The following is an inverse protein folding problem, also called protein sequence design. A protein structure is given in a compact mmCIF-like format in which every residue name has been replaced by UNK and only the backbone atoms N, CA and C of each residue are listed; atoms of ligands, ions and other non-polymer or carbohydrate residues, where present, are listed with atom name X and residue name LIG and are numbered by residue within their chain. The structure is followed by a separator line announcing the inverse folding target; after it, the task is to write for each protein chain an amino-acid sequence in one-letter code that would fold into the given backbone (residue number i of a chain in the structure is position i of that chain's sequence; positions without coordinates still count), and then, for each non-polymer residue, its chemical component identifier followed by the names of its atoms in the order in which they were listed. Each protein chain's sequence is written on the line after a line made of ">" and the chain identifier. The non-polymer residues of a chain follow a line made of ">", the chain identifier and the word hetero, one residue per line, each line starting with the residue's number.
data_IF_949360695529
#
_entry.id   IF_949360695529
#
_cell.length_a   1.000
_cell.length_b   1.000
_cell.length_c   1.000
_cell.angle_alpha   90.00
_cell.angle_beta   90.00
_cell.angle_gamma   90.00
#
_symmetry.space_group_name_H-M   'P 1'
#
loop_
_entity.id
_entity.type
_entity.pdbx_description
1 polymer ?
#
# COMPACT_ATOMS: atom_id res chain seq x y z
N UNK A 1 -7.30 35.64 -46.54
CA UNK A 1 -6.82 35.12 -47.48
C UNK A 1 -5.35 33.88 -46.30
N UNK A 2 -5.69 32.95 -45.81
CA UNK A 2 -5.10 31.94 -44.84
C UNK A 2 -5.33 30.79 -45.40
N UNK A 3 -4.36 30.27 -46.54
CA UNK A 3 -4.49 28.64 -46.70
C UNK A 3 -3.89 27.83 -45.72
N UNK A 4 -4.26 27.00 -45.11
CA UNK A 4 -3.74 25.88 -44.58
C UNK A 4 -3.02 25.35 -44.72
N UNK A 5 -2.11 24.75 -45.57
CA UNK A 5 -1.86 23.21 -45.78
C UNK A 5 -1.35 22.65 -45.67
N UNK A 6 -2.43 21.39 -45.31
CA UNK A 6 -1.64 20.38 -44.74
C UNK A 6 -0.19 19.44 -45.10
N UNK A 7 0.45 19.36 -43.98
CA UNK A 7 1.53 18.67 -44.07
C UNK A 7 0.78 17.05 -43.70
N UNK A 8 0.89 16.07 -45.48
CA UNK A 8 0.81 14.35 -44.99
C UNK A 8 2.70 14.28 -44.79
N UNK A 9 2.35 13.46 -43.99
CA UNK A 9 3.91 12.76 -43.60
C UNK A 9 3.29 11.13 -43.98
N UNK A 10 3.86 10.36 -44.41
CA UNK A 10 4.07 9.22 -45.24
C UNK A 10 3.82 7.87 -44.14
N UNK A 11 3.47 7.39 -43.91
CA UNK A 11 3.41 6.12 -43.51
C UNK A 11 5.01 5.26 -43.35
N UNK A 12 5.60 4.57 -42.35
CA UNK A 12 6.87 3.49 -42.29
C UNK A 12 8.00 3.58 -42.13
N UNK A 13 8.14 3.67 -40.52
CA UNK A 13 9.05 2.18 -40.55
C UNK A 13 8.60 2.33 -38.71
N UNK A 14 8.33 0.95 -38.91
CA UNK A 14 7.24 0.40 -37.31
C UNK A 14 9.19 -0.39 -36.85
N UNK A 15 10.09 0.22 -36.52
CA UNK A 15 10.78 -1.05 -35.95
C UNK A 15 10.66 -0.65 -33.93
N UNK A 16 9.93 -2.00 -33.62
CA UNK A 16 9.73 -2.17 -32.29
C UNK A 16 10.56 -2.39 -31.63
N UNK A 17 11.34 -1.00 -31.08
CA UNK A 17 12.14 -1.74 -29.74
C UNK A 17 10.79 -2.07 -28.36
N UNK A 18 10.74 -2.90 -28.81
CA UNK A 18 10.19 -3.73 -27.61
C UNK A 18 11.05 -4.75 -26.67
N UNK A 19 11.26 -3.21 -25.91
CA UNK A 19 11.54 -3.95 -24.39
C UNK A 19 10.85 -3.41 -23.52
N UNK A 20 9.17 -3.67 -23.54
CA UNK A 20 8.71 -3.56 -22.23
C UNK A 20 10.11 -4.37 -21.00
N UNK A 21 10.37 -4.23 -20.46
CA UNK A 21 10.72 -4.37 -19.37
C UNK A 21 9.62 -3.96 -17.96
N UNK A 22 9.29 -5.61 -18.18
CA UNK A 22 8.28 -5.66 -17.16
C UNK A 22 8.73 -5.27 -15.78
N UNK A 23 7.98 -4.53 -15.36
CA UNK A 23 8.59 -4.04 -13.49
C UNK A 23 7.58 -5.52 -13.08
N UNK A 24 8.72 -6.32 -13.34
CA UNK A 24 8.97 -7.37 -12.37
C UNK A 24 8.48 -6.11 -10.86
N UNK A 25 7.88 -6.20 -10.27
CA UNK A 25 7.89 -5.15 -8.79
C UNK A 25 8.70 -6.26 -8.49
N UNK A 26 9.65 -5.89 -8.19
CA UNK A 26 11.05 -5.48 -7.23
C UNK A 26 9.74 -5.32 -5.67
N UNK A 27 9.32 -6.82 -5.20
CA UNK A 27 9.35 -6.42 -3.86
C UNK A 27 10.65 -6.17 -3.27
N UNK A 28 10.44 -5.19 -2.92
CA UNK A 28 11.32 -4.33 -2.23
C UNK A 28 11.93 -5.32 -0.62
N UNK A 29 12.80 -5.68 -0.74
CA UNK A 29 12.76 -6.84 0.99
C UNK A 29 13.92 -5.51 1.44
N UNK A 30 12.88 -4.48 1.52
CA UNK A 30 13.45 -3.30 2.33
C UNK A 30 13.46 -4.16 3.97
N UNK A 31 14.09 -4.75 4.58
CA UNK A 31 14.33 -5.65 6.08
C UNK A 31 14.64 -7.06 5.89
N UNK A 32 14.08 -7.92 4.94
CA UNK A 32 14.47 -9.43 5.47
C UNK A 32 15.82 -9.98 5.18
N UNK A 33 16.92 -9.09 4.12
CA UNK A 33 17.85 -9.60 4.02
C UNK A 33 18.98 -9.21 5.00
N UNK A 34 18.94 -8.63 5.93
CA UNK A 34 19.74 -8.15 7.16
C UNK A 34 19.36 -8.54 8.48
N UNK A 35 17.86 -9.63 8.64
CA UNK A 35 17.87 -9.44 10.06
C UNK A 35 17.51 -11.03 10.00
N UNK A 36 18.41 -11.62 11.41
CA UNK A 36 18.19 -12.54 11.92
C UNK A 36 17.41 -13.17 12.52
N UNK A 37 16.03 -13.10 11.07
CA UNK A 37 14.64 -13.83 12.08
C UNK A 37 14.40 -14.49 11.58
N UNK A 38 13.76 -15.81 12.60
CA UNK A 38 13.10 -16.84 12.49
C UNK A 38 12.58 -17.14 11.09
N UNK A 39 11.78 -17.91 9.87
CA UNK A 39 11.09 -17.85 9.24
C UNK A 39 9.55 -18.87 9.99
N UNK A 40 9.40 -18.78 11.08
CA UNK A 40 7.93 -18.88 11.52
C UNK A 40 7.20 -18.19 11.04
N UNK A 41 5.72 -19.27 10.62
CA UNK A 41 4.80 -18.59 10.13
C UNK A 41 3.88 -18.04 11.19
N UNK A 42 3.58 -16.92 11.45
CA UNK A 42 3.06 -16.31 12.35
C UNK A 42 2.87 -14.89 12.44
N UNK A 43 1.56 -14.87 10.97
CA UNK A 43 1.79 -13.62 10.63
C UNK A 43 1.20 -12.12 11.78
N UNK A 44 1.51 -10.93 11.34
CA UNK A 44 1.09 -9.72 11.83
C UNK A 44 1.36 -9.15 10.75
N UNK A 45 0.17 -8.23 10.91
CA UNK A 45 -0.33 -6.65 10.49
C UNK A 45 0.68 -5.61 11.09
N UNK A 46 1.23 -4.82 9.95
CA UNK A 46 1.51 -3.66 10.56
C UNK A 46 0.92 -1.84 10.41
N UNK A 47 1.21 -1.23 10.38
CA UNK A 47 0.42 -0.03 10.12
C UNK A 47 0.60 0.98 9.11
N UNK A 48 1.78 0.33 8.30
CA UNK A 48 2.16 0.55 6.71
C UNK A 48 1.30 -0.68 5.79
N UNK A 49 0.10 -1.47 6.35
CA UNK A 49 -0.70 -2.29 5.93
C UNK A 49 -0.25 -3.42 5.35
N UNK A 50 1.51 -3.91 5.63
CA UNK A 50 2.00 -4.88 5.10
C UNK A 50 1.88 -6.16 6.38
N UNK A 51 1.21 -7.13 5.82
CA UNK A 51 1.35 -8.69 6.49
C UNK A 51 2.85 -9.39 6.31
N UNK A 52 3.29 -9.05 7.98
CA UNK A 52 4.58 -9.75 8.09
C UNK A 52 4.40 -11.19 8.30
N UNK A 53 5.57 -12.12 7.89
CA UNK A 53 5.19 -13.43 8.29
C UNK A 53 5.50 -13.70 9.67
N UNK A 54 6.33 -13.10 10.76
CA UNK A 54 6.11 -12.92 12.01
C UNK A 54 6.34 -11.63 12.30
N UNK A 55 6.57 -11.33 13.72
CA UNK A 55 6.69 -10.15 14.42
C UNK A 55 8.30 -9.60 14.45
N UNK A 56 9.11 -10.44 14.11
CA UNK A 56 10.66 -10.07 14.09
C UNK A 56 10.84 -9.82 13.05
N UNK A 57 9.74 -10.22 11.37
CA UNK A 57 10.19 -9.37 10.64
C UNK A 57 9.53 -8.37 10.50
N UNK A 58 8.26 -7.91 10.96
CA UNK A 58 8.10 -6.55 11.23
C UNK A 58 8.51 -5.57 12.07
N UNK A 59 9.00 -5.61 13.12
CA UNK A 59 10.09 -5.04 13.89
C UNK A 59 11.39 -4.93 13.23
N UNK A 60 12.04 -5.31 12.38
CA UNK A 60 13.04 -5.29 11.64
C UNK A 60 13.08 -4.53 10.54
N UNK A 61 11.46 -4.39 9.89
CA UNK A 61 11.03 -3.51 8.96
C UNK A 61 10.82 -1.92 9.53
N UNK A 62 10.89 -1.96 10.91
CA UNK A 62 10.42 -1.03 11.83
C UNK A 62 8.94 -0.37 11.56
N UNK A 63 8.33 -1.50 11.30
CA UNK A 63 6.53 -1.20 11.20
C UNK A 63 6.21 -1.34 12.51
N UNK A 64 5.29 -0.18 13.05
CA UNK A 64 4.30 -0.53 14.18
C UNK A 64 3.13 -1.65 14.18
N UNK A 65 3.31 -2.63 15.38
CA UNK A 65 2.69 -3.46 15.18
C UNK A 65 0.99 -2.65 15.21
N UNK A 66 -0.03 -3.25 14.35
CA UNK A 66 -1.51 -2.97 14.35
C UNK A 66 -2.22 -4.28 14.78
N UNK A 67 -2.18 -5.18 14.25
CA UNK A 67 -2.90 -6.42 15.02
C UNK A 67 -2.08 -7.51 14.93
N UNK A 68 -2.25 -8.73 15.36
CA UNK A 68 -1.89 -10.02 15.14
C UNK A 68 -2.98 -10.67 14.50
N UNK A 69 -2.42 -11.56 13.32
CA UNK A 69 -3.04 -11.87 12.06
C UNK A 69 -2.46 -11.70 10.93
N UNK A 70 -3.13 -11.80 9.79
CA UNK A 70 -2.69 -11.31 8.25
C UNK A 70 -3.24 -9.79 8.68
N UNK A 71 -3.12 -8.77 7.53
CA UNK A 71 -3.90 -7.61 7.36
C UNK A 71 -5.12 -7.95 6.82
N UNK A 72 -5.73 -7.25 6.90
CA UNK A 72 -7.79 -7.37 6.67
C UNK A 72 -7.64 -6.30 5.84
N UNK A 73 -8.27 -6.43 4.96
CA UNK A 73 -8.53 -5.22 3.85
C UNK A 73 -9.68 -4.42 4.10
N UNK A 74 -10.81 -4.87 5.15
CA UNK A 74 -11.68 -4.31 5.54
C UNK A 74 -11.71 -3.42 6.86
N UNK A 75 -10.08 -3.94 7.35
CA UNK A 75 -9.85 -3.29 8.35
C UNK A 75 -9.31 -1.99 8.22
N UNK A 76 -9.47 -1.40 7.16
CA UNK A 76 -8.82 -0.10 6.47
C UNK A 76 -9.81 1.15 6.44
N UNK A 77 -9.53 2.15 7.18
CA UNK A 77 -10.55 3.36 7.05
C UNK A 77 -10.31 3.88 5.09
N UNK A 78 -11.63 4.40 5.11
CA UNK A 78 -12.21 4.23 3.57
C UNK A 78 -11.06 5.65 3.37
N UNK A 79 -10.56 5.98 2.08
CA UNK A 79 -9.65 7.36 1.60
C UNK A 79 -11.23 8.23 1.48
N UNK A 80 -11.96 8.30 2.12
CA UNK A 80 -12.93 9.61 1.23
C UNK A 80 -12.63 10.73 2.10
N UNK A 81 -12.07 11.35 1.20
CA UNK A 81 -12.53 12.91 1.69
C UNK A 81 -13.63 13.26 1.32
N UNK A 82 -14.10 13.58 3.13
CA UNK A 82 -15.41 14.39 2.71
C UNK A 82 -15.09 15.19 3.72
N UNK A 83 -14.95 16.63 4.08
CA UNK A 83 -14.47 17.97 4.43
C UNK A 83 -15.88 18.14 5.66
N UNK A 84 -16.90 17.16 5.87
CA UNK A 84 -18.03 17.46 6.49
C UNK A 84 -17.68 16.59 8.17
N UNK A 85 -17.35 16.94 9.29
CA UNK A 85 -17.36 15.62 10.04
C UNK A 85 -18.57 14.76 10.45
N UNK A 86 -18.73 13.33 9.88
CA UNK A 86 -19.72 12.97 10.39
C UNK A 86 -19.72 12.11 11.77
N UNK A 87 -19.98 12.15 12.57
CA UNK A 87 -20.09 11.90 13.83
C UNK A 87 -20.71 10.26 14.35
N UNK A 88 -21.33 9.90 12.91
CA UNK A 88 -21.84 8.80 12.85
C UNK A 88 -20.52 7.58 11.81
N UNK A 89 -19.58 8.60 11.78
CA UNK A 89 -18.54 7.43 10.89
C UNK A 89 -18.18 6.52 11.24
N UNK A 90 -18.24 5.16 11.19
CA UNK A 90 -17.28 4.30 11.70
C UNK A 90 -16.55 4.05 11.17
N UNK A 91 -15.52 4.51 11.56
CA UNK A 91 -14.16 4.60 10.75
C UNK A 91 -13.03 4.22 11.79
N UNK A 92 -12.81 2.88 11.99
CA UNK A 92 -12.03 2.27 13.19
C UNK A 92 -10.90 2.92 12.89
N UNK A 93 -10.39 2.87 14.58
CA UNK A 93 -8.76 3.54 15.04
C UNK A 93 -8.34 2.42 16.04
N UNK A 94 -6.76 2.01 16.01
CA UNK A 94 -6.16 1.49 16.90
C UNK A 94 -5.58 2.77 17.72
N UNK A 95 -5.86 2.13 19.10
CA UNK A 95 -4.94 2.46 19.91
C UNK A 95 -4.81 1.56 21.14
N UNK A 96 -3.51 1.95 21.34
CA UNK A 96 -3.22 0.86 22.77
C UNK A 96 -3.42 -0.26 22.36
N UNK A 97 -3.03 -0.68 21.04
CA UNK A 97 -3.97 -2.28 20.82
C UNK A 97 -5.28 -2.73 20.98
N UNK A 98 -6.07 -1.57 20.99
CA UNK A 98 -7.38 -2.09 21.38
C UNK A 98 -8.09 -1.45 19.88
N UNK A 99 -8.74 -1.78 18.92
CA UNK A 99 -9.45 -1.05 17.86
C UNK A 99 -10.83 -0.65 18.38
N UNK A 100 -11.07 0.85 18.44
CA UNK A 100 -12.36 1.36 18.60
C UNK A 100 -13.19 1.76 17.30
N UNK A 101 -14.67 1.80 17.33
CA UNK A 101 -15.41 1.93 16.00
C UNK A 101 -15.00 3.63 15.69
N UNK A 102 -14.66 4.05 16.66
CA UNK A 102 -14.26 5.58 15.35
C UNK A 102 -12.96 6.18 16.86
N UNK A 103 -12.82 7.49 16.19
CA UNK A 103 -11.56 8.20 16.77
C UNK A 103 -12.40 9.09 17.95
N UNK A 104 -14.02 9.13 18.03
CA UNK A 104 -14.07 9.73 19.11
C UNK A 104 -14.31 8.32 20.46
N UNK A 105 -14.41 7.18 19.89
CA UNK A 105 -14.68 5.93 21.14
C UNK A 105 -13.30 6.19 21.41
N UNK A 106 -12.00 6.48 21.08
CA UNK A 106 -10.64 6.27 20.94
C UNK A 106 -9.89 7.55 22.16
N UNK A 107 -10.43 8.61 22.00
CA UNK A 107 -10.52 9.73 23.67
C UNK A 107 -11.19 10.15 24.62
#
# INVERSE_FOLDING_TARGET
>A
MRTVAGHRVAAGVLVLLAAAAGAAAAYERHGADFCNCPETNTPVCGTDQQTYLNDCIRACANAIKLSDGPCDPDCYPPEDQNENGDWESRDPVCASGITYKNMAEAM
#
